data_IF_496319368095
#
_entry.id   IF_496319368095
#
_cell.length_a   1.000
_cell.length_b   1.000
_cell.length_c   1.000
_cell.angle_alpha   90.00
_cell.angle_beta   90.00
_cell.angle_gamma   90.00
#
_symmetry.space_group_name_H-M   'P 1'
#
loop_
_entity.id
_entity.type
_entity.pdbx_description
1 polymer ?
#
# COMPACT_ATOMS: atom_id res chain seq x y z
N UNK A 1 18.27 9.08 12.94
CA UNK A 1 16.67 8.52 12.69
C UNK A 1 16.38 7.45 11.29
N UNK A 2 16.12 6.35 11.89
CA UNK A 2 15.72 5.95 10.55
C UNK A 2 14.04 5.91 10.47
N UNK A 3 14.21 6.65 8.95
CA UNK A 3 12.39 7.11 8.25
C UNK A 3 11.50 5.53 8.78
N UNK A 4 10.43 5.60 9.36
CA UNK A 4 9.51 4.93 9.10
C UNK A 4 8.80 4.11 7.79
N UNK A 5 8.98 5.08 6.45
CA UNK A 5 9.35 4.75 5.23
C UNK A 5 10.35 3.73 4.90
N UNK A 6 11.32 3.79 5.53
CA UNK A 6 12.82 2.62 5.18
C UNK A 6 12.44 1.16 6.37
N UNK A 7 11.75 1.92 7.53
CA UNK A 7 11.53 0.75 8.20
C UNK A 7 10.42 -0.01 7.48
N UNK A 8 9.29 0.38 7.10
CA UNK A 8 8.40 0.10 6.51
C UNK A 8 8.75 -1.25 4.74
N UNK A 9 9.73 -0.28 4.28
CA UNK A 9 10.24 -0.97 3.09
C UNK A 9 11.37 -2.25 3.90
N UNK A 10 11.78 -2.26 4.92
CA UNK A 10 12.20 -3.56 5.58
C UNK A 10 11.27 -4.59 5.59
N UNK A 11 10.00 -4.06 6.21
CA UNK A 11 9.02 -5.54 6.39
C UNK A 11 8.47 -5.70 5.17
N UNK A 12 8.30 -4.96 3.93
CA UNK A 12 8.28 -5.99 3.04
C UNK A 12 9.27 -6.53 2.48
N UNK A 13 10.49 -6.55 2.35
CA UNK A 13 11.09 -7.04 2.18
C UNK A 13 11.18 -8.50 2.69
N UNK A 14 10.90 -8.21 3.92
CA UNK A 14 10.88 -9.36 5.14
C UNK A 14 9.71 -10.49 4.40
N UNK A 15 8.78 -10.40 4.43
CA UNK A 15 7.28 -10.28 3.83
C UNK A 15 7.86 -11.01 2.96
N UNK A 16 7.96 -10.64 1.23
CA UNK A 16 8.35 -11.16 0.38
C UNK A 16 9.48 -12.14 0.35
N UNK A 17 10.41 -12.04 1.29
CA UNK A 17 11.61 -13.02 1.08
C UNK A 17 11.07 -13.88 2.22
N UNK A 18 9.81 -14.03 2.46
CA UNK A 18 8.74 -15.25 3.84
C UNK A 18 7.97 -16.18 2.42
N UNK A 19 8.13 -15.61 1.27
CA UNK A 19 7.00 -16.58 0.41
C UNK A 19 7.48 -16.70 -1.05
N UNK A 20 6.82 -17.97 -1.97
CA UNK A 20 7.54 -18.11 -3.25
C UNK A 20 7.16 -16.71 -4.25
N UNK A 21 7.44 -16.61 -5.14
CA UNK A 21 7.62 -15.92 -7.09
C UNK A 21 5.61 -15.84 -7.15
N UNK A 22 5.41 -16.99 -6.62
CA UNK A 22 3.56 -17.33 -7.01
C UNK A 22 2.88 -17.52 -6.06
N UNK A 23 3.10 -17.12 -4.59
CA UNK A 23 2.57 -16.96 -3.50
C UNK A 23 1.52 -15.54 -4.07
N UNK A 24 0.06 -15.70 -3.44
CA UNK A 24 -1.07 -14.69 -3.44
C UNK A 24 -0.68 -13.93 -2.91
N UNK A 25 -1.73 -12.92 -3.14
CA UNK A 25 -1.42 -11.45 -2.54
C UNK A 25 -3.16 -10.94 -2.68
N UNK A 26 -3.29 -9.97 -1.81
CA UNK A 26 -4.15 -8.95 -1.66
C UNK A 26 -5.01 -8.22 -2.54
N UNK A 27 -3.91 -8.32 -3.82
CA UNK A 27 -4.28 -7.35 -4.72
C UNK A 27 -4.81 -8.45 -5.87
N UNK A 28 -5.99 -8.15 -6.18
CA UNK A 28 -6.69 -9.30 -7.43
C UNK A 28 -5.68 -9.63 -8.34
N UNK A 29 -5.19 -11.17 -8.80
CA UNK A 29 -4.19 -11.51 -9.47
C UNK A 29 -3.31 -10.95 -9.83
N UNK A 30 -2.54 -10.64 -8.49
CA UNK A 30 -1.16 -10.85 -8.03
C UNK A 30 -0.44 -11.62 -7.44
N UNK A 31 0.47 -12.56 -7.64
CA UNK A 31 1.62 -12.92 -7.09
C UNK A 31 2.53 -11.62 -6.56
N UNK A 32 3.24 -12.36 -5.96
CA UNK A 32 4.06 -11.89 -4.81
C UNK A 32 5.26 -11.28 -6.04
N UNK A 33 5.50 -12.23 -6.72
CA UNK A 33 6.34 -11.25 -7.87
C UNK A 33 5.69 -9.93 -8.48
N UNK A 34 4.64 -9.97 -9.21
CA UNK A 34 3.65 -8.78 -9.75
C UNK A 34 3.52 -8.16 -8.44
N UNK A 35 3.31 -7.84 -7.60
CA UNK A 35 3.52 -6.98 -5.96
C UNK A 35 5.02 -6.26 -6.48
N UNK A 36 6.44 -7.42 -6.31
CA UNK A 36 7.59 -6.98 -5.85
C UNK A 36 8.00 -6.14 -6.98
N UNK A 37 7.33 -6.66 -8.59
CA UNK A 37 7.57 -5.66 -9.53
C UNK A 37 7.33 -3.97 -9.89
N UNK A 38 5.77 -4.24 -9.11
CA UNK A 38 5.21 -2.91 -8.83
C UNK A 38 5.85 -1.66 -8.40
N UNK A 39 6.60 -2.49 -7.19
CA UNK A 39 7.19 -1.77 -5.95
C UNK A 39 8.42 -1.17 -6.62
N UNK A 40 9.42 -1.94 -7.12
CA UNK A 40 10.95 -1.57 -8.17
C UNK A 40 10.13 -0.36 -9.15
N UNK A 41 9.16 -0.77 -10.12
CA UNK A 41 8.84 0.16 -11.57
C UNK A 41 8.55 1.13 -10.37
N UNK A 42 7.46 1.43 -9.82
CA UNK A 42 7.29 2.76 -8.62
C UNK A 42 8.56 3.21 -7.99
N UNK A 43 9.33 2.75 -7.33
CA UNK A 43 10.85 3.57 -7.07
C UNK A 43 11.40 4.01 -7.87
N UNK A 44 11.58 3.48 -8.70
CA UNK A 44 13.01 3.40 -10.10
C UNK A 44 12.79 3.72 -11.06
N UNK A 45 11.44 4.00 -11.88
CA UNK A 45 10.88 3.99 -13.22
C UNK A 45 9.43 3.88 -13.23
N UNK A 46 8.31 5.12 -12.52
CA UNK A 46 7.78 5.45 -12.73
C UNK A 46 6.46 6.01 -14.06
N UNK A 47 7.58 6.29 -15.26
CA UNK A 47 7.67 6.16 -16.52
C UNK A 47 7.25 4.67 -16.69
N UNK A 48 7.64 4.12 -16.84
CA UNK A 48 7.24 2.51 -17.21
C UNK A 48 5.41 2.34 -16.66
N UNK A 49 4.95 2.76 -15.72
CA UNK A 49 3.57 2.83 -15.49
C UNK A 49 2.71 3.54 -16.04
N UNK A 50 3.00 4.51 -16.62
CA UNK A 50 2.40 5.25 -17.65
C UNK A 50 2.53 4.91 -18.74
N UNK A 51 3.71 4.53 -19.56
CA UNK A 51 4.30 4.64 -20.86
C UNK A 51 3.78 3.25 -21.40
N UNK A 52 3.47 2.33 -20.43
CA UNK A 52 2.71 0.96 -21.76
C UNK A 52 1.78 1.26 -22.19
N UNK A 53 0.52 2.30 -22.11
CA UNK A 53 -0.76 2.33 -22.53
C UNK A 53 -0.47 3.80 -23.68
N UNK A 54 0.98 4.28 -23.35
CA UNK A 54 0.97 5.57 -24.96
C UNK A 54 1.60 4.81 -26.33
N UNK A 55 0.91 4.67 -27.55
CA UNK A 55 1.00 4.00 -28.09
C UNK A 55 3.09 4.08 -29.06
N UNK A 56 3.64 5.64 -28.88
CA UNK A 56 5.04 5.23 -29.22
C UNK A 56 6.18 4.31 -28.16
N UNK A 57 5.66 4.46 -27.28
CA UNK A 57 6.94 4.37 -25.55
C UNK A 57 6.68 2.90 -25.41
N UNK A 58 4.95 2.17 -25.40
CA UNK A 58 4.74 1.21 -24.85
C UNK A 58 5.42 -0.19 -25.15
N UNK A 59 5.71 -0.25 -26.08
CA UNK A 59 6.38 -1.71 -26.79
C UNK A 59 7.65 -1.62 -26.37
N UNK A 60 8.55 -0.51 -25.65
CA UNK A 60 9.40 0.07 -25.46
C UNK A 60 9.38 -0.06 -23.41
N UNK A 61 8.56 0.08 -23.26
CA UNK A 61 8.34 0.15 -21.90
C UNK A 61 8.07 -1.25 -21.53
N UNK A 62 6.84 -2.02 -22.39
CA UNK A 62 6.56 -3.35 -21.90
C UNK A 62 7.77 -3.78 -22.12
N UNK A 63 8.55 -4.01 -23.28
CA UNK A 63 10.06 -5.00 -23.11
C UNK A 63 10.67 -4.23 -21.78
N UNK A 64 11.31 -3.04 -21.44
CA UNK A 64 12.24 -2.96 -20.11
C UNK A 64 11.34 -3.53 -18.99
N UNK A 65 9.79 -3.53 -18.66
CA UNK A 65 9.21 -4.21 -17.36
C UNK A 65 9.02 -5.32 -17.83
N UNK A 66 9.24 -6.21 -18.77
CA UNK A 66 9.49 -7.85 -18.56
C UNK A 66 11.34 -8.04 -18.73
N UNK A 67 12.06 -7.36 -19.04
CA UNK A 67 13.70 -7.51 -18.56
C UNK A 67 13.31 -7.48 -17.11
N UNK A 68 12.21 -6.37 -16.30
CA UNK A 68 12.33 -6.56 -14.75
C UNK A 68 12.23 -8.16 -14.31
N UNK A 69 10.93 -8.23 -15.25
CA UNK A 69 10.58 -9.85 -14.35
C UNK A 69 11.64 -10.82 -14.77
N UNK A 70 11.67 -10.77 -16.00
CA UNK A 70 12.83 -11.94 -16.34
C UNK A 70 14.23 -12.35 -15.68
N UNK A 71 14.30 -10.67 -14.71
CA UNK A 71 15.42 -11.27 -13.62
C UNK A 71 15.52 -11.80 -12.31
N UNK A 72 13.87 -12.15 -12.42
CA UNK A 72 13.95 -13.25 -11.41
C UNK A 72 13.34 -12.85 -10.07
N UNK A 73 12.61 -13.31 -9.36
CA UNK A 73 11.55 -12.97 -7.60
C UNK A 73 13.07 -12.39 -6.75
N UNK A 74 13.73 -13.20 -6.46
CA UNK A 74 14.94 -12.44 -5.55
C UNK A 74 15.54 -11.34 -6.20
N UNK A 75 16.08 -11.16 -7.43
CA UNK A 75 16.36 -9.82 -7.78
C UNK A 75 15.68 -8.70 -7.96
N UNK A 76 14.42 -9.08 -8.04
CA UNK A 76 13.33 -7.81 -7.68
C UNK A 76 13.10 -7.31 -6.16
N UNK A 77 12.88 -8.85 -5.68
CA UNK A 77 13.75 -8.14 -3.98
C UNK A 77 14.71 -7.45 -3.48
N UNK A 78 15.97 -8.02 -3.98
CA UNK A 78 16.92 -7.44 -4.00
C UNK A 78 17.06 -5.81 -3.98
N UNK A 79 16.60 -5.34 -5.10
CA UNK A 79 16.05 -3.83 -5.47
C UNK A 79 15.23 -3.62 -5.04
N UNK A 80 13.49 -4.24 -4.06
CA UNK A 80 13.04 -3.23 -3.16
C UNK A 80 13.92 -3.07 -2.32
N UNK A 81 14.93 -4.11 -1.76
CA UNK A 81 15.51 -3.73 -0.44
C UNK A 81 16.38 -2.56 -0.84
N UNK A 82 17.27 -2.51 -1.78
CA UNK A 82 17.94 -1.55 -2.21
C UNK A 82 17.50 0.02 -2.15
N UNK A 83 16.22 -0.02 -2.46
CA UNK A 83 14.92 1.45 -2.81
C UNK A 83 15.78 2.22 -4.19
N UNK A 84 14.74 2.99 -4.11
CA UNK A 84 15.24 3.98 -5.18
C UNK A 84 16.82 4.21 -5.53
N UNK A 85 17.72 5.22 -6.48
CA UNK A 85 18.45 5.42 -6.89
C UNK A 85 19.06 7.06 -6.00
N UNK A 86 19.40 6.92 -5.75
CA UNK A 86 19.82 8.71 -5.05
C UNK A 86 19.83 9.77 -5.31
N UNK A 87 19.57 9.89 -6.74
CA UNK A 87 19.43 10.76 -7.36
C UNK A 87 17.56 10.99 -7.81
N UNK A 88 17.15 9.98 -7.66
CA UNK A 88 15.89 10.66 -7.76
C UNK A 88 14.64 11.69 -6.60
N UNK A 89 13.89 11.99 -7.30
CA UNK A 89 13.36 13.16 -6.62
C UNK A 89 12.44 12.72 -5.37
N UNK A 90 11.82 11.21 -6.04
CA UNK A 90 11.21 10.71 -4.39
C UNK A 90 11.64 10.19 -3.19
N UNK A 91 12.96 10.25 -3.20
CA UNK A 91 13.81 10.03 -1.84
C UNK A 91 14.15 11.49 -1.22
N UNK A 92 13.76 12.86 -1.97
CA UNK A 92 13.92 13.74 -0.83
C UNK A 92 12.77 14.97 -0.63
N UNK A 93 11.88 14.33 -0.83
CA UNK A 93 10.53 15.16 -0.02
C UNK A 93 9.65 14.80 1.21
N UNK A 94 9.24 15.45 1.99
CA UNK A 94 8.46 14.88 3.08
C UNK A 94 6.90 14.54 3.47
N UNK A 95 6.52 15.09 2.06
CA UNK A 95 5.32 13.89 1.53
C UNK A 95 5.47 12.71 0.46
N UNK A 96 6.33 12.69 0.08
CA UNK A 96 6.95 11.30 -0.74
C UNK A 96 6.98 10.30 0.16
N UNK A 97 7.92 10.75 1.30
CA UNK A 97 8.22 9.81 2.74
C UNK A 97 6.91 9.77 3.03
N UNK A 98 5.76 10.01 3.03
CA UNK A 98 4.68 9.89 3.82
C UNK A 98 3.39 8.90 2.78
N UNK A 99 3.88 9.14 1.45
CA UNK A 99 2.80 8.20 0.83
C UNK A 99 3.81 6.55 0.69
N UNK A 100 5.03 6.44 0.69
CA UNK A 100 5.98 5.83 0.87
C UNK A 100 5.52 4.54 1.58
N UNK A 101 5.53 5.35 2.83
CA UNK A 101 5.16 4.46 4.42
C UNK A 101 3.73 3.50 4.12
N UNK A 102 2.79 4.79 3.67
CA UNK A 102 1.68 3.42 3.34
C UNK A 102 1.74 2.88 2.34
N UNK A 103 2.18 2.99 1.42
CA UNK A 103 2.30 1.47 0.32
C UNK A 103 3.32 0.70 0.74
N UNK A 104 4.65 0.70 1.32
CA UNK A 104 4.74 -0.45 1.93
C UNK A 104 4.38 -1.11 2.78
N UNK A 105 3.88 -0.09 3.83
CA UNK A 105 2.73 -1.07 4.47
C UNK A 105 1.84 -1.63 4.01
N UNK A 106 0.86 -0.96 3.18
CA UNK A 106 -0.43 -1.62 2.69
C UNK A 106 0.44 -3.08 2.18
N UNK A 107 1.45 -2.84 0.94
CA UNK A 107 1.93 -3.74 0.55
C UNK A 107 2.60 -5.04 1.11
N UNK A 108 2.68 -4.72 2.30
CA UNK A 108 3.72 -5.78 3.33
C UNK A 108 2.30 -6.58 4.01
N UNK A 109 1.17 -5.84 4.10
CA UNK A 109 -0.05 -6.60 4.58
C UNK A 109 -0.80 -7.79 3.81
N UNK A 110 -0.44 -6.98 2.11
CA UNK A 110 -0.79 -7.63 0.80
C UNK A 110 -0.21 -9.09 0.68
N UNK A 111 1.32 -9.08 0.95
CA UNK A 111 1.38 -10.08 1.28
C UNK A 111 1.50 -11.33 2.42
N UNK A 112 1.25 -10.91 3.28
CA UNK A 112 0.65 -11.13 4.90
C UNK A 112 -0.21 -12.16 5.26
N UNK A 113 -1.26 -11.30 4.66
CA UNK A 113 -2.61 -11.44 4.70
C UNK A 113 -3.04 -12.54 4.19
N UNK A 114 -2.21 -12.75 2.93
CA UNK A 114 -3.31 -13.43 1.78
C UNK A 114 -2.69 -14.80 1.50
N UNK A 115 -1.89 -15.36 2.54
CA UNK A 115 -1.16 -16.55 3.07
C UNK A 115 -2.27 -17.34 3.52
N UNK A 116 -2.03 -18.58 2.89
CA UNK A 116 -2.89 -19.79 3.80
C UNK A 116 -3.39 -19.85 5.12
N UNK A 117 -4.11 -19.73 5.75
CA UNK A 117 -4.51 -19.68 7.54
C UNK A 117 -4.03 -18.76 8.12
N UNK A 118 -4.04 -17.44 7.50
CA UNK A 118 -4.01 -16.07 8.09
C UNK A 118 -4.58 -15.91 8.91
N UNK A 119 -4.67 -15.63 10.20
CA UNK A 119 -5.56 -15.21 11.00
C UNK A 119 -5.17 -13.48 11.81
N UNK A 120 -6.43 -13.40 11.69
CA UNK A 120 -6.35 -11.54 12.30
C UNK A 120 -5.69 -11.38 13.68
N UNK A 121 -5.42 -12.41 14.72
CA UNK A 121 -5.03 -12.24 15.96
C UNK A 121 -3.53 -12.82 15.35
N UNK A 122 -2.57 -12.99 14.16
CA UNK A 122 -1.40 -13.02 13.58
C UNK A 122 -0.92 -11.82 12.92
N UNK A 123 -1.89 -10.73 13.03
CA UNK A 123 -1.90 -9.54 12.34
C UNK A 123 -0.32 -8.70 13.22
N UNK A 124 0.70 -8.29 12.08
CA UNK A 124 1.90 -7.62 12.31
C UNK A 124 1.52 -6.57 13.45
N UNK A 125 1.79 -6.49 15.03
CA UNK A 125 1.95 -5.49 15.98
C UNK A 125 2.90 -4.54 15.13
N UNK A 126 2.43 -3.08 14.82
CA UNK A 126 2.78 -1.81 14.63
C UNK A 126 3.86 -0.87 15.86
N UNK A 127 3.92 -0.17 15.58
CA UNK A 127 4.79 0.87 16.76
C UNK A 127 3.66 2.11 17.00
N UNK A 128 3.90 2.58 17.78
CA UNK A 128 2.79 3.93 17.69
C UNK A 128 2.90 5.21 16.77
N UNK A 129 4.28 5.56 16.81
CA UNK A 129 4.78 5.99 15.78
C UNK A 129 4.28 6.19 14.61
N UNK A 130 4.45 4.60 13.80
CA UNK A 130 3.65 4.25 12.73
C UNK A 130 2.11 4.66 12.47
N UNK A 131 1.54 4.28 13.31
CA UNK A 131 0.32 4.17 13.60
C UNK A 131 -0.25 5.67 13.49
N UNK A 132 -0.03 6.37 14.03
CA UNK A 132 -0.22 7.99 14.32
C UNK A 132 0.44 8.62 12.75
N UNK A 133 1.93 7.93 12.08
CA UNK A 133 1.80 8.31 10.71
C UNK A 133 0.68 7.49 9.56
N UNK A 134 0.45 6.77 9.92
CA UNK A 134 -0.89 5.76 9.11
C UNK A 134 -2.23 6.63 9.45
N UNK A 135 -2.39 7.22 10.48
CA UNK A 135 -3.95 8.17 10.46
C UNK A 135 -3.79 9.45 10.25
N UNK A 136 -2.50 10.18 10.13
CA UNK A 136 -2.39 11.39 9.62
C UNK A 136 -2.55 11.10 8.03
N UNK A 137 -1.94 10.48 7.42
CA UNK A 137 -1.69 10.50 5.75
C UNK A 137 -2.98 9.31 5.06
N UNK A 138 -3.51 8.75 5.79
CA UNK A 138 -4.49 7.95 5.27
C UNK A 138 -5.69 8.73 5.53
N UNK A 139 -6.11 9.75 6.47
CA UNK A 139 -7.05 10.67 6.55
C UNK A 139 -6.83 11.81 5.47
N UNK A 140 -6.14 11.93 4.61
CA UNK A 140 -5.34 12.74 3.50
C UNK A 140 -5.99 11.97 1.98
N UNK A 141 -5.54 10.65 2.07
CA UNK A 141 -5.33 10.08 0.70
C UNK A 141 -6.39 8.91 0.81
N UNK A 142 -6.01 7.46 1.30
CA UNK A 142 -7.35 6.82 1.13
C UNK A 142 -8.44 6.82 1.52
N UNK A 143 -8.92 7.57 2.87
CA UNK A 143 -9.98 7.99 3.19
C UNK A 143 -10.86 8.83 2.19
N UNK A 144 -10.13 10.04 1.88
CA UNK A 144 -10.94 10.47 0.58
C UNK A 144 -11.00 10.16 -0.45
N UNK A 145 -10.01 9.13 -1.29
CA UNK A 145 -10.63 8.21 -2.17
C UNK A 145 -11.48 7.09 -1.84
N UNK A 146 -11.52 6.62 -0.85
CA UNK A 146 -12.75 5.64 -0.27
C UNK A 146 -14.14 6.58 -0.54
N UNK A 147 -14.02 7.59 0.36
CA UNK A 147 -15.08 8.19 0.12
C UNK A 147 -15.84 8.06 -1.48
N UNK A 148 -14.89 9.30 -1.95
CA UNK A 148 -14.95 9.17 -3.60
C UNK A 148 -15.96 8.34 -4.45
N UNK A 149 -14.70 6.99 -3.98
CA UNK A 149 -14.96 5.55 -4.56
C UNK A 149 -16.39 4.90 -4.52
N UNK A 150 -16.82 5.00 -2.96
CA UNK A 150 -18.60 4.68 -2.32
C UNK A 150 -19.44 5.55 -2.99
N UNK A 151 -19.18 6.77 -3.11
CA UNK A 151 -20.07 7.86 -3.25
C UNK A 151 -21.07 8.28 -1.85
N UNK A 152 -20.25 7.84 -1.12
CA UNK A 152 -20.55 8.13 0.51
C UNK A 152 -19.92 9.35 1.44
N UNK A 153 -20.91 9.60 2.28
CA UNK A 153 -19.91 10.55 3.09
C UNK A 153 -19.78 9.63 4.31
N UNK A 154 -18.60 9.32 4.78
CA UNK A 154 -18.00 7.98 5.32
C UNK A 154 -17.17 9.08 6.87
N UNK A 155 -17.58 8.79 7.98
CA UNK A 155 -16.64 9.48 9.19
C UNK A 155 -16.25 8.11 9.76
N UNK A 156 -14.65 8.22 9.57
CA UNK A 156 -13.59 7.24 10.05
C UNK A 156 -13.51 7.66 11.63
N UNK A 157 -13.59 6.53 12.35
CA UNK A 157 -13.51 6.66 14.04
C UNK A 157 -12.36 5.79 14.37
N UNK A 158 -11.07 6.20 15.12
CA UNK A 158 -10.67 5.27 15.74
C UNK A 158 -10.33 5.59 16.67
N UNK A 159 -9.79 5.27 18.17
CA UNK A 159 -9.84 4.97 19.69
C UNK A 159 -8.04 5.73 19.78
N UNK A 160 -8.57 6.82 20.31
CA UNK A 160 -7.08 7.28 20.67
C UNK A 160 -6.39 8.23 19.54
N UNK A 161 -7.24 8.58 18.78
CA UNK A 161 -6.97 9.29 17.26
C UNK A 161 -7.86 10.03 16.74
N UNK A 162 -9.13 10.00 17.20
CA UNK A 162 -10.23 10.99 16.81
C UNK A 162 -11.18 10.18 15.59
N UNK A 163 -11.94 11.72 14.56
CA UNK A 163 -12.04 10.91 14.22
C UNK A 163 -12.35 11.92 12.63
N UNK A 164 -12.33 11.85 11.49
CA UNK A 164 -12.45 12.15 10.47
C UNK A 164 -13.80 11.98 9.66
N UNK A 165 -13.82 13.06 8.84
CA UNK A 165 -15.13 12.97 7.66
C UNK A 165 -15.09 13.29 6.52
N UNK A 166 -14.65 12.28 5.50
CA UNK A 166 -14.96 12.41 4.01
C UNK A 166 -15.73 12.40 3.19
N UNK A 167 -16.12 12.78 2.21
CA UNK A 167 -17.03 12.93 1.07
C UNK A 167 -18.46 14.29 1.11
N UNK A 168 -18.77 14.02 0.00
CA UNK A 168 -20.05 15.52 -0.16
C UNK A 168 -20.64 15.36 1.36
N UNK A 169 -21.15 16.35 2.04
CA UNK A 169 -22.46 16.66 2.88
C UNK A 169 -23.44 15.83 2.46
N UNK A 170 -24.20 15.77 1.38
CA UNK A 170 -25.49 15.68 0.89
C UNK A 170 -25.39 13.90 0.38
N UNK A 171 -24.08 13.22 0.63
CA UNK A 171 -23.89 11.72 0.04
C UNK A 171 -24.68 11.17 1.63
N UNK A 172 -25.12 9.73 1.49
CA UNK A 172 -25.69 9.10 2.61
C UNK A 172 -24.13 8.30 3.26
N UNK A 173 -24.40 8.96 5.08
CA UNK A 173 -23.25 8.70 5.85
C UNK A 173 -23.54 7.14 6.20
N UNK A 174 -22.17 6.80 6.34
CA UNK A 174 -21.71 5.54 6.62
C UNK A 174 -20.34 5.66 8.01
N UNK A 175 -20.23 5.21 9.02
CA UNK A 175 -19.41 5.22 9.83
C UNK A 175 -18.60 4.44 9.78
N UNK A 176 -17.11 4.32 10.13
CA UNK A 176 -16.28 3.14 10.20
C UNK A 176 -15.46 3.49 11.09
N UNK A 177 -15.01 2.04 12.17
CA UNK A 177 -14.67 2.01 13.33
C UNK A 177 -13.38 0.78 13.54
N UNK A 178 -12.65 1.14 13.77
CA UNK A 178 -11.05 0.22 13.75
C UNK A 178 -10.00 1.10 14.20
N UNK A 179 -8.55 0.57 14.39
CA UNK A 179 -7.35 0.79 14.57
C UNK A 179 -7.24 1.71 13.16
N UNK A 180 -6.51 2.89 13.01
CA UNK A 180 -6.25 3.73 11.61
C UNK A 180 -5.24 2.90 10.66
N UNK A 181 -4.34 1.70 11.19
CA UNK A 181 -4.33 0.65 9.88
C UNK A 181 -4.91 -0.22 9.44
N UNK A 182 -6.24 -0.91 10.26
CA UNK A 182 -7.28 -1.51 9.69
C UNK A 182 -7.91 -0.30 8.85
N UNK A 183 -8.52 0.62 9.60
CA UNK A 183 -9.25 1.52 8.80
C UNK A 183 -8.33 1.95 7.04
N UNK A 184 -7.02 1.61 7.46
CA UNK A 184 -6.56 2.32 5.77
C UNK A 184 -6.54 0.87 5.00
N UNK A 185 -6.62 -0.29 5.47
CA UNK A 185 -6.72 -1.63 4.44
C UNK A 185 -7.75 -1.26 3.97
N UNK A 186 -9.17 -0.86 5.00
CA UNK A 186 -10.70 -1.65 4.77
C UNK A 186 -10.49 -0.29 3.49
N UNK A 187 -9.75 1.21 3.62
CA UNK A 187 -10.03 2.07 2.63
C UNK A 187 -9.55 1.90 1.71
N UNK A 188 -8.13 1.64 1.39
CA UNK A 188 -7.56 0.89 0.31
C UNK A 188 -8.20 -0.47 -0.58
N UNK A 189 -9.39 -0.99 -0.14
CA UNK A 189 -9.85 -2.05 -0.76
C UNK A 189 -9.98 -3.21 -0.34
N UNK A 190 -9.10 -3.17 0.83
CA UNK A 190 -8.79 -4.75 1.26
C UNK A 190 -9.87 -4.94 2.43
N UNK A 191 -11.05 -4.72 2.25
CA UNK A 191 -12.25 -4.93 3.33
C UNK A 191 -12.28 -6.09 3.64
N UNK A 192 -11.98 -7.27 3.37
CA UNK A 192 -12.26 -8.84 3.67
C UNK A 192 -11.19 -9.08 4.29
N UNK A 193 -10.36 -8.13 4.42
CA UNK A 193 -9.22 -8.46 5.46
C UNK A 193 -9.00 -7.75 6.36
N UNK A 194 -9.61 -6.81 6.94
CA UNK A 194 -9.52 -5.27 7.60
C UNK A 194 -10.47 -5.93 8.87
N UNK A 195 -9.82 -5.40 10.19
CA UNK A 195 -10.43 -5.05 11.02
C UNK A 195 -11.37 -4.00 11.30
N UNK A 196 -12.47 -3.59 10.78
CA UNK A 196 -13.39 -2.01 10.90
C UNK A 196 -15.06 -2.74 10.81
N UNK A 197 -15.46 -1.98 12.02
CA UNK A 197 -17.24 -2.07 11.95
C UNK A 197 -17.72 -1.22 11.47
N UNK A 198 -18.36 -1.21 10.42
CA UNK A 198 -19.36 -0.40 9.85
C UNK A 198 -20.43 0.27 10.04
N UNK A 199 -21.12 0.79 10.47
CA UNK A 199 -22.34 1.40 10.70
C UNK A 199 -23.04 2.13 9.51
N UNK A 200 -24.10 1.97 8.81
CA UNK A 200 -24.64 2.53 7.86
C UNK A 200 -25.93 3.25 9.11
N UNK A 201 -26.07 4.79 8.21
CA UNK A 201 -26.88 5.81 9.06
C UNK A 201 -27.54 6.29 8.03
#
# INVERSE_FOLDING_TARGET
MTSTASQERKALVSALRSVTAEAPTLCEGWSAQDLALHVVVRDSRPDLMVGQQLPLVGPRARRALQTLRDAGYEALVDRVAAGPPRYFPQSLEPVDVAMNTLEYYIHTEDVLRAQPGFQLSERRRISEELRKRIWQHASLTFFVMAARKQNRRITFFSPGYGATTRGPAAAPLMMVHGAPEELTLWASGRAAHAEADITEA
#
